data_IF_877091872500
#
_entry.id   IF_877091872500
#
_cell.length_a   1.000
_cell.length_b   1.000
_cell.length_c   1.000
_cell.angle_alpha   90.00
_cell.angle_beta   90.00
_cell.angle_gamma   90.00
#
_symmetry.space_group_name_H-M   'P 1'
#
loop_
_entity.id
_entity.type
_entity.pdbx_description
1 polymer ?
#
# COMPACT_ATOMS: atom_id res chain seq x y z
N UNK A 1 -3.74 37.01 2.01
CA UNK A 1 -4.12 35.57 0.77
C UNK A 1 -2.55 35.53 0.13
N UNK A 2 -2.38 34.18 0.74
CA UNK A 2 -1.43 33.12 0.30
C UNK A 2 -1.41 31.71 0.87
N UNK A 3 -2.69 31.16 0.94
CA UNK A 3 -3.02 29.64 0.93
C UNK A 3 -2.68 29.08 -0.50
N UNK A 4 -1.39 29.13 -0.68
CA UNK A 4 -1.27 28.25 -1.56
C UNK A 4 0.07 27.53 -2.23
N UNK A 5 0.77 26.86 -0.82
CA UNK A 5 1.68 26.49 -0.51
C UNK A 5 1.83 25.05 0.72
N UNK A 6 0.91 25.04 1.35
CA UNK A 6 0.82 24.13 2.27
C UNK A 6 0.51 22.57 1.37
N UNK A 7 0.33 22.81 0.01
CA UNK A 7 -0.03 20.69 -0.25
C UNK A 7 1.55 20.32 -0.43
N UNK A 8 2.25 21.42 -1.11
CA UNK A 8 3.54 20.27 -1.89
C UNK A 8 5.02 19.83 -0.81
N UNK A 9 4.44 20.41 0.51
CA UNK A 9 5.64 19.79 1.71
C UNK A 9 5.65 18.45 2.15
N UNK A 10 4.12 18.70 2.81
CA UNK A 10 3.18 17.13 3.31
C UNK A 10 3.10 15.89 2.65
N UNK A 11 2.85 16.29 1.03
CA UNK A 11 2.52 15.13 0.02
C UNK A 11 4.11 14.59 0.08
N UNK A 12 4.87 15.51 -0.21
CA UNK A 12 6.37 14.96 -0.84
C UNK A 12 7.12 14.13 0.66
N UNK A 13 6.92 14.63 1.90
CA UNK A 13 7.27 13.92 2.56
C UNK A 13 7.01 12.50 2.89
N UNK A 14 5.27 12.55 2.98
CA UNK A 14 4.24 11.78 3.97
C UNK A 14 4.51 10.55 2.58
N UNK A 15 4.40 11.03 1.09
CA UNK A 15 4.14 9.98 0.11
C UNK A 15 5.39 8.67 0.40
N UNK A 16 6.64 9.52 0.34
CA UNK A 16 7.45 8.13 0.36
C UNK A 16 7.35 7.60 1.53
N UNK A 17 7.49 8.15 2.73
CA UNK A 17 6.88 7.71 4.05
C UNK A 17 5.87 6.29 4.45
N UNK A 18 5.28 6.86 3.71
CA UNK A 18 3.85 5.76 3.67
C UNK A 18 4.11 4.81 2.81
N UNK A 19 4.88 4.76 0.99
CA UNK A 19 4.89 3.78 0.36
C UNK A 19 5.98 3.02 1.33
N UNK A 20 7.23 3.40 2.07
CA UNK A 20 8.03 2.62 2.03
C UNK A 20 7.67 1.78 3.45
N UNK A 21 6.52 2.18 4.21
CA UNK A 21 6.27 1.66 5.67
C UNK A 21 4.37 0.64 5.06
N UNK A 22 3.86 1.37 4.35
CA UNK A 22 3.06 0.62 3.87
C UNK A 22 2.66 -0.38 2.77
N UNK A 23 3.59 0.00 1.87
CA UNK A 23 3.72 -0.86 0.95
C UNK A 23 3.93 -2.63 1.08
N UNK A 24 5.48 -2.62 1.74
CA UNK A 24 5.75 -3.95 2.55
C UNK A 24 4.57 -4.32 2.94
N UNK A 25 3.60 -3.87 4.03
CA UNK A 25 2.89 -4.54 4.93
C UNK A 25 1.41 -5.00 4.08
N UNK A 26 1.10 -3.88 3.15
CA UNK A 26 0.37 -4.46 2.39
C UNK A 26 0.73 -5.76 1.38
N UNK A 27 1.42 -5.76 0.99
CA UNK A 27 2.18 -6.81 0.14
C UNK A 27 2.35 -8.16 0.87
N UNK A 28 2.31 -7.94 2.19
CA UNK A 28 3.18 -9.13 3.08
C UNK A 28 1.48 -9.46 3.66
N UNK A 29 0.46 -9.21 3.56
CA UNK A 29 -0.76 -9.19 3.84
C UNK A 29 -1.86 -9.57 3.01
N UNK A 30 -2.09 -8.79 1.57
CA UNK A 30 -2.82 -8.71 0.46
C UNK A 30 -2.19 -9.87 -0.43
N UNK A 31 -1.56 -9.94 -0.33
CA UNK A 31 -1.04 -11.19 -1.45
C UNK A 31 -0.92 -12.61 -1.49
N UNK A 32 -0.95 -13.37 0.13
CA UNK A 32 -1.31 -14.22 0.21
C UNK A 32 -2.49 -14.54 0.27
N UNK A 33 -3.33 -13.35 0.91
CA UNK A 33 -5.15 -13.49 0.81
C UNK A 33 -5.35 -13.10 -0.73
N UNK A 34 -4.89 -12.80 -1.32
CA UNK A 34 -5.55 -12.80 -2.98
C UNK A 34 -5.15 -14.59 -3.55
N UNK A 35 -3.84 -14.61 -3.43
CA UNK A 35 -3.10 -15.89 -4.08
C UNK A 35 -4.26 -17.29 -3.47
N UNK A 36 -4.59 -16.62 -1.98
CA UNK A 36 -5.39 -18.15 -1.45
C UNK A 36 -7.13 -17.78 -2.22
N UNK A 37 -7.28 -16.87 -2.22
CA UNK A 37 -9.12 -16.57 -3.09
C UNK A 37 -9.06 -16.48 -4.43
N UNK A 38 -7.80 -16.51 -5.28
CA UNK A 38 -7.75 -16.59 -6.63
C UNK A 38 -6.96 -17.62 -7.44
N UNK A 39 -6.30 -18.52 -6.61
CA UNK A 39 -6.09 -19.78 -6.96
C UNK A 39 -6.47 -20.49 -5.88
N UNK A 40 -7.22 -21.41 -6.72
CA UNK A 40 -8.22 -22.53 -6.28
C UNK A 40 -6.75 -23.69 -5.84
N UNK A 41 -7.03 -23.83 -4.53
CA UNK A 41 -6.18 -24.46 -3.36
C UNK A 41 -6.23 -25.88 -4.63
N UNK A 42 -5.16 -26.73 -5.19
CA UNK A 42 -5.18 -27.65 -6.12
C UNK A 42 -4.98 -28.97 -4.93
N UNK A 43 -5.16 -28.84 -3.92
CA UNK A 43 -5.06 -29.96 -3.23
C UNK A 43 -6.18 -29.63 -1.82
N UNK A 44 -7.73 -29.16 -1.82
CA UNK A 44 -8.53 -29.19 -1.44
C UNK A 44 -8.83 -30.02 -2.76
N UNK A 45 -9.30 -31.24 -2.05
CA UNK A 45 -10.83 -32.32 -2.69
C UNK A 45 -11.92 -32.32 -1.56
#
# INVERSE_FOLDING_TARGET
MKNKKRVPAFLRSCVPAFLRSCVPAFLRSCVPAFLRSCVPDPFVC
#
